data_IF_714513600444
#
_entry.id   IF_714513600444
#
_cell.length_a   1.000
_cell.length_b   1.000
_cell.length_c   1.000
_cell.angle_alpha   90.00
_cell.angle_beta   90.00
_cell.angle_gamma   90.00
#
_symmetry.space_group_name_H-M   'P 1'
#
loop_
_entity.id
_entity.type
_entity.pdbx_description
1 polymer ?
#
# COMPACT_ATOMS: atom_id res chain seq x y z
N UNK A 1 -23.19 -25.70 -54.79
CA UNK A 1 -22.01 -25.32 -53.39
C UNK A 1 -21.34 -23.73 -53.59
N UNK A 2 -21.97 -22.87 -53.29
CA UNK A 2 -21.05 -21.56 -53.60
C UNK A 2 -20.43 -21.69 -51.84
N UNK A 3 -19.74 -22.16 -51.75
CA UNK A 3 -18.71 -21.25 -50.89
C UNK A 3 -18.23 -19.84 -50.40
N UNK A 4 -19.16 -19.18 -50.57
CA UNK A 4 -18.73 -17.90 -50.89
C UNK A 4 -17.44 -17.15 -49.74
N UNK A 5 -16.53 -16.97 -50.08
CA UNK A 5 -15.63 -16.20 -49.28
C UNK A 5 -16.47 -14.95 -48.28
N UNK A 6 -16.85 -14.87 -47.38
CA UNK A 6 -17.54 -13.85 -46.81
C UNK A 6 -16.36 -12.97 -46.01
N UNK A 7 -15.55 -12.25 -47.20
CA UNK A 7 -15.20 -10.80 -46.42
C UNK A 7 -15.49 -10.56 -45.49
N UNK A 8 -14.60 -10.09 -44.16
CA UNK A 8 -15.44 -9.24 -43.57
C UNK A 8 -16.04 -8.02 -43.52
N UNK A 9 -16.91 -8.01 -43.22
CA UNK A 9 -17.83 -6.61 -44.07
C UNK A 9 -17.24 -5.53 -42.87
N UNK A 10 -17.08 -4.05 -43.52
CA UNK A 10 -16.27 -3.26 -42.76
C UNK A 10 -17.38 -2.60 -41.32
N UNK A 11 -18.81 -2.84 -41.69
CA UNK A 11 -19.51 -3.36 -40.54
C UNK A 11 -19.31 -3.47 -39.16
N UNK A 12 -18.86 -5.11 -39.47
CA UNK A 12 -18.40 -5.65 -38.67
C UNK A 12 -16.79 -5.56 -38.17
N UNK A 13 -16.43 -4.93 -39.01
CA UNK A 13 -14.73 -4.33 -38.54
C UNK A 13 -15.29 -3.17 -37.48
N UNK A 14 -15.79 -2.21 -37.99
CA UNK A 14 -16.20 -1.07 -37.09
C UNK A 14 -16.40 -1.45 -35.56
N UNK A 15 -17.49 -2.41 -35.72
CA UNK A 15 -18.14 -2.78 -34.70
C UNK A 15 -17.50 -3.97 -33.74
N UNK A 16 -16.62 -4.51 -34.47
CA UNK A 16 -15.81 -5.12 -33.30
C UNK A 16 -14.45 -3.75 -32.73
N UNK A 17 -14.01 -3.15 -33.52
CA UNK A 17 -12.94 -2.07 -33.00
C UNK A 17 -13.81 -1.35 -31.98
N UNK A 18 -15.20 -0.90 -31.82
CA UNK A 18 -16.23 -0.38 -30.79
C UNK A 18 -16.05 -1.06 -29.56
N UNK A 19 -16.41 -2.26 -29.88
CA UNK A 19 -16.36 -2.62 -28.61
C UNK A 19 -15.24 -3.07 -28.27
N UNK A 20 -14.00 -3.48 -28.95
CA UNK A 20 -12.75 -3.39 -28.13
C UNK A 20 -12.40 -1.89 -26.86
N UNK A 21 -12.62 -0.83 -28.17
CA UNK A 21 -11.99 0.21 -27.32
C UNK A 21 -13.28 0.54 -25.99
N UNK A 22 -14.28 0.17 -25.67
CA UNK A 22 -15.14 0.23 -25.11
C UNK A 22 -14.93 -0.77 -24.02
N UNK A 23 -14.06 -2.03 -23.97
CA UNK A 23 -13.59 -2.95 -23.07
C UNK A 23 -12.41 -2.44 -22.87
N UNK A 24 -11.37 -1.92 -23.33
CA UNK A 24 -10.15 -1.14 -23.00
C UNK A 24 -10.58 0.25 -22.05
N UNK A 25 -11.25 1.03 -22.27
CA UNK A 25 -12.08 2.17 -21.80
C UNK A 25 -12.38 1.55 -20.34
N UNK A 26 -12.82 0.48 -19.95
CA UNK A 26 -13.78 0.17 -18.72
C UNK A 26 -12.40 -0.68 -18.33
N UNK A 27 -11.62 -1.33 -18.83
CA UNK A 27 -10.42 -2.69 -18.04
C UNK A 27 -9.20 -1.62 -17.77
N UNK A 28 -8.57 -0.53 -18.47
CA UNK A 28 -7.33 -0.18 -18.04
C UNK A 28 -7.89 0.84 -17.33
N UNK A 29 -8.85 1.78 -16.84
CA UNK A 29 -8.79 2.84 -15.36
C UNK A 29 -8.99 1.54 -14.24
N UNK A 30 -9.20 0.26 -13.93
CA UNK A 30 -9.75 -0.83 -12.93
C UNK A 30 -8.11 -1.30 -12.70
N UNK A 31 -7.94 -1.48 -14.07
CA UNK A 31 -6.94 -2.24 -13.65
C UNK A 31 -4.65 -1.93 -13.21
N UNK A 32 -5.66 -0.14 -13.77
CA UNK A 32 -4.35 0.80 -13.27
C UNK A 32 -4.76 1.32 -11.64
N UNK A 33 -5.72 1.54 -11.41
CA UNK A 33 -6.77 1.77 -10.61
C UNK A 33 -6.07 0.23 -8.83
N UNK A 34 -5.96 -0.51 -9.21
CA UNK A 34 -5.49 -2.26 -8.72
C UNK A 34 -4.22 -1.52 -8.79
N UNK A 35 -3.60 -1.73 -9.27
CA UNK A 35 -1.89 -1.52 -9.52
C UNK A 35 -1.58 -0.31 -8.13
N UNK A 36 -1.88 0.65 -8.51
CA UNK A 36 -1.98 2.00 -7.72
C UNK A 36 -2.44 1.56 -5.94
N UNK A 37 -3.16 0.80 -5.93
CA UNK A 37 -3.32 0.47 -4.96
C UNK A 37 -2.74 -0.80 -4.20
N UNK A 38 -2.21 -1.49 -4.82
CA UNK A 38 -1.24 -2.58 -4.73
C UNK A 38 0.31 -1.92 -4.04
N UNK A 39 0.38 -0.39 -4.81
CA UNK A 39 2.00 0.13 -4.44
C UNK A 39 1.63 0.90 -3.14
N UNK A 40 0.47 1.25 -2.98
CA UNK A 40 0.54 1.97 -1.53
C UNK A 40 0.48 0.76 -0.33
N UNK A 41 -0.13 -0.40 -0.35
CA UNK A 41 -0.56 -0.99 -0.09
C UNK A 41 1.06 -1.81 0.62
N UNK A 42 1.94 -2.10 -0.38
CA UNK A 42 3.22 -3.05 0.22
C UNK A 42 3.77 -1.32 0.81
N UNK A 43 4.19 -0.51 0.09
CA UNK A 43 4.71 1.03 0.98
C UNK A 43 4.47 1.33 2.37
N UNK A 44 3.19 0.99 2.76
CA UNK A 44 2.48 1.12 3.98
C UNK A 44 2.41 -0.19 4.96
N UNK A 45 3.19 -1.54 4.27
CA UNK A 45 3.34 -3.09 4.91
C UNK A 45 4.90 -2.47 5.28
N UNK A 46 5.66 -2.32 4.39
CA UNK A 46 7.33 -1.64 4.81
C UNK A 46 6.96 -0.69 6.00
N UNK A 47 6.39 0.65 6.04
CA UNK A 47 6.67 1.22 7.00
C UNK A 47 6.18 0.87 8.27
N UNK A 48 5.32 -0.31 8.26
CA UNK A 48 4.37 -1.30 9.15
C UNK A 48 5.51 -1.81 9.57
N UNK A 49 6.36 -2.57 9.08
CA UNK A 49 7.37 -4.13 9.85
C UNK A 49 8.44 -3.26 10.00
N UNK A 50 8.77 -2.06 9.91
CA UNK A 50 9.93 -1.17 10.55
C UNK A 50 9.64 -0.50 12.07
N UNK A 51 8.25 0.10 11.70
CA UNK A 51 7.71 0.53 12.94
C UNK A 51 7.71 -0.96 14.01
N UNK A 52 7.31 -1.88 13.72
CA UNK A 52 6.74 -3.12 14.32
C UNK A 52 8.58 -3.63 14.72
N UNK A 53 9.21 -4.02 14.18
CA UNK A 53 11.20 -4.21 14.99
C UNK A 53 11.18 -3.24 15.63
N UNK A 54 10.68 -1.80 15.10
CA UNK A 54 11.48 -0.53 16.61
C UNK A 54 10.65 -1.03 17.71
N UNK A 55 9.30 -1.22 18.02
CA UNK A 55 8.29 -1.28 18.96
C UNK A 55 8.96 -2.82 19.45
N UNK A 56 8.80 -3.42 18.51
CA UNK A 56 9.18 -4.78 19.32
C UNK A 56 10.75 -5.27 20.07
N UNK A 57 12.11 -4.33 19.68
CA UNK A 57 13.12 -3.79 19.93
C UNK A 57 12.47 -3.28 21.48
N UNK A 58 11.59 -2.18 21.26
CA UNK A 58 11.51 -1.42 22.72
C UNK A 58 10.85 -2.07 23.58
N UNK A 59 9.56 -3.30 23.24
CA UNK A 59 9.49 -3.97 24.43
C UNK A 59 10.42 -5.34 24.66
N UNK A 60 11.28 -5.61 24.01
CA UNK A 60 12.69 -6.54 24.99
C UNK A 60 13.64 -5.89 25.51
N UNK A 61 14.25 -4.77 25.37
CA UNK A 61 15.01 -4.23 25.48
C UNK A 61 14.80 -3.00 27.12
N UNK A 62 13.74 -2.15 26.52
CA UNK A 62 13.15 -1.39 27.31
C UNK A 62 13.53 -0.24 26.95
N UNK A 63 14.83 -0.21 25.77
CA UNK A 63 15.31 1.37 25.37
C UNK A 63 15.01 1.55 23.96
N UNK A 64 14.68 2.71 24.01
CA UNK A 64 14.23 3.27 22.59
C UNK A 64 15.52 3.57 21.76
N UNK A 65 15.39 2.81 20.77
CA UNK A 65 16.59 2.75 19.67
C UNK A 65 15.88 4.27 18.90
N UNK A 66 17.04 4.98 18.73
CA UNK A 66 17.14 6.19 17.66
C UNK A 66 17.31 5.43 16.06
N UNK A 67 16.45 5.57 15.64
CA UNK A 67 16.04 5.54 14.06
C UNK A 67 16.03 6.34 13.16
N UNK A 68 16.77 6.43 11.72
CA UNK A 68 16.22 7.17 10.65
C UNK A 68 15.14 6.97 10.17
N UNK A 69 13.96 8.08 10.75
CA UNK A 69 13.05 7.88 9.92
C UNK A 69 11.91 7.24 10.78
N UNK A 70 12.07 6.99 12.46
CA UNK A 70 11.17 7.02 13.03
C UNK A 70 11.30 7.84 14.13
N UNK A 71 10.47 8.47 14.25
CA UNK A 71 10.20 9.56 15.84
C UNK A 71 9.11 8.94 16.83
N UNK A 72 9.79 9.49 17.79
CA UNK A 72 9.03 8.60 19.13
C UNK A 72 8.61 9.80 19.44
N UNK A 73 7.21 9.86 20.35
CA UNK A 73 6.63 11.14 20.73
C UNK A 73 6.30 10.44 22.35
N UNK A 74 5.97 11.37 23.58
CA UNK A 74 5.67 10.84 24.61
C UNK A 74 4.19 11.65 24.73
N UNK A 75 2.95 10.98 25.29
CA UNK A 75 2.00 10.60 24.79
C UNK A 75 1.22 10.09 26.36
N UNK A 76 1.22 11.29 27.21
CA UNK A 76 1.06 10.81 28.67
C UNK A 76 1.91 9.10 29.06
N UNK A 77 0.63 7.97 29.49
CA UNK A 77 1.62 6.52 29.51
C UNK A 77 1.60 5.74 28.30
N UNK A 78 1.70 6.66 27.05
CA UNK A 78 1.90 5.58 25.84
C UNK A 78 3.08 6.65 25.26
N UNK A 79 3.81 5.53 24.47
CA UNK A 79 4.92 6.16 23.64
C UNK A 79 3.74 6.58 21.63
N UNK A 80 4.00 7.56 21.21
CA UNK A 80 3.66 7.40 20.59
C UNK A 80 4.87 7.03 18.90
N UNK A 81 4.75 6.30 18.31
CA UNK A 81 5.66 5.81 17.30
C UNK A 81 5.79 6.21 15.73
N UNK A 82 5.86 7.05 15.19
CA UNK A 82 5.83 7.68 13.94
C UNK A 82 6.64 7.58 13.20
N UNK A 83 6.68 6.60 11.99
CA UNK A 83 7.24 7.15 10.70
C UNK A 83 6.42 7.64 9.44
N UNK A 84 7.73 8.58 8.71
CA UNK A 84 7.11 9.31 7.69
C UNK A 84 6.60 7.90 6.15
N UNK A 85 5.68 7.93 5.44
CA UNK A 85 5.39 7.27 4.39
C UNK A 85 5.65 8.56 3.35
N UNK A 86 5.92 7.69 1.88
CA UNK A 86 6.31 8.45 0.59
C UNK A 86 5.48 9.11 0.77
N UNK A 87 4.64 10.46 0.57
CA UNK A 87 3.46 10.58 -0.25
C UNK A 87 2.26 10.33 0.50
N UNK A 88 1.98 10.25 1.42
CA UNK A 88 1.19 9.69 2.85
C UNK A 88 1.43 10.46 3.95
N UNK A 89 0.26 11.01 4.72
CA UNK A 89 0.32 11.47 6.25
C UNK A 89 0.89 10.52 6.92
N UNK A 90 1.76 10.93 7.92
CA UNK A 90 2.89 10.20 8.56
C UNK A 90 2.06 8.78 9.37
N UNK A 91 2.66 7.81 9.41
CA UNK A 91 1.85 6.29 10.22
C UNK A 91 2.23 6.32 11.22
N UNK A 92 1.71 6.84 12.39
CA UNK A 92 1.55 6.64 14.01
C UNK A 92 1.10 5.74 14.66
N UNK A 93 1.79 4.38 15.72
CA UNK A 93 1.18 3.61 16.20
C UNK A 93 1.73 4.19 17.42
N UNK A 94 0.46 3.64 18.80
CA UNK A 94 0.93 4.19 20.13
C UNK A 94 1.08 2.94 20.83
N UNK A 95 2.18 2.84 21.69
CA UNK A 95 2.48 1.38 22.67
C UNK A 95 2.65 2.02 24.12
N UNK A 96 2.08 1.57 24.53
CA UNK A 96 2.15 1.48 26.31
C UNK A 96 3.62 1.83 26.74
N UNK A 97 4.15 2.77 27.47
CA UNK A 97 5.35 2.63 28.55
C UNK A 97 5.89 1.47 28.90
N UNK A 98 6.48 1.02 28.80
CA UNK A 98 7.12 -0.67 29.12
C UNK A 98 8.62 -0.29 30.14
N UNK A 99 8.48 0.99 30.48
CA UNK A 99 10.10 1.41 31.48
C UNK A 99 9.86 0.63 32.29
N UNK A 100 8.49 -0.01 32.96
CA UNK A 100 8.44 -0.38 34.32
C UNK A 100 8.63 -1.74 34.10
N UNK A 101 8.81 -2.49 33.07
CA UNK A 101 8.48 -3.61 33.41
C UNK A 101 10.17 -4.43 33.45
N UNK A 102 11.13 -3.58 33.27
CA UNK A 102 12.62 -3.52 32.88
C UNK A 102 13.40 -3.15 34.03
N UNK A 103 12.59 -2.74 35.09
CA UNK A 103 13.18 -1.56 36.34
C UNK A 103 13.68 -2.92 37.05
N UNK A 104 15.56 -3.21 37.07
CA UNK A 104 15.73 -4.05 38.16
C UNK A 104 17.55 -3.78 37.77
#
# INVERSE_FOLDING_TARGET
MQNGNKGFSTIETLSAMAIWLFLMISLVPVWTGMLTDNLKIEERQEVYQLLHKHISAYMMSGKKQPSPGVLWKEDGDYYKVCAAVRGEKEMCLSILKTDWLYAS
#
